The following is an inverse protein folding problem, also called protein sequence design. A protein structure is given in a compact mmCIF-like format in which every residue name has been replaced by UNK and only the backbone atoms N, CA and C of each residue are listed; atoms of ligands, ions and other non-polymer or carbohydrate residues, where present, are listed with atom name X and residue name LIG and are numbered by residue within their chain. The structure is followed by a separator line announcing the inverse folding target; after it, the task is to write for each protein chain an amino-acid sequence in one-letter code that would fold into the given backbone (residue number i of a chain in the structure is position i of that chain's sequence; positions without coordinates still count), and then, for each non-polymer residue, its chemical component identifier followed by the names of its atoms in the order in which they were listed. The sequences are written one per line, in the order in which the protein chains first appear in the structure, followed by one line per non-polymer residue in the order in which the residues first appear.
data_IF_335371082133
#
_entry.id   IF_335371082133
#
_cell.length_a   1.000
_cell.length_b   1.000
_cell.length_c   1.000
_cell.angle_alpha   90.00
_cell.angle_beta   90.00
_cell.angle_gamma   90.00
#
_symmetry.space_group_name_H-M   'P 1'
#
loop_
_entity.id
_entity.type
_entity.pdbx_description
1 polymer ?
#
# COMPACT_ATOMS: atom_id res chain seq x y z
N UNK A 1 2.25 -25.86 9.07
CA UNK A 1 1.68 -24.47 9.60
C UNK A 1 0.24 -24.19 9.36
N UNK A 2 -0.44 -24.44 10.79
CA UNK A 2 -1.85 -24.50 10.97
C UNK A 2 -2.04 -22.95 10.49
N UNK A 3 -3.71 -23.19 9.81
CA UNK A 3 -4.24 -21.60 9.71
C UNK A 3 -4.69 -21.31 10.69
N UNK A 4 -4.95 -20.19 11.06
CA UNK A 4 -5.98 -20.17 12.53
C UNK A 4 -6.58 -18.94 11.21
N UNK A 5 -8.05 -19.28 11.67
CA UNK A 5 -8.90 -18.59 11.34
C UNK A 5 -9.89 -17.84 12.65
N UNK A 6 -9.74 -16.37 12.78
CA UNK A 6 -10.49 -15.71 14.03
C UNK A 6 -11.38 -15.06 13.09
N UNK A 7 -12.99 -15.65 13.38
CA UNK A 7 -14.40 -15.39 13.05
C UNK A 7 -14.38 -13.64 12.94
N UNK A 8 -14.72 -13.56 12.17
CA UNK A 8 -15.02 -11.75 12.09
C UNK A 8 -17.00 -11.11 12.65
N UNK A 9 -16.28 -10.08 13.41
CA UNK A 9 -17.38 -10.04 14.13
C UNK A 9 -17.87 -8.45 13.57
N UNK A 10 -19.20 -7.97 13.39
CA UNK A 10 -19.28 -7.45 13.14
C UNK A 10 -20.16 -6.31 14.25
N UNK A 11 -19.78 -5.12 13.82
CA UNK A 11 -19.72 -3.81 15.02
C UNK A 11 -20.90 -2.83 14.82
N UNK A 12 -21.63 -2.86 15.97
CA UNK A 12 -23.06 -2.20 15.54
C UNK A 12 -22.80 -0.84 15.39
N UNK A 13 -23.47 0.37 14.76
CA UNK A 13 -24.67 -0.32 14.33
C UNK A 13 -24.50 -0.57 12.93
N UNK A 14 -23.06 -0.35 12.27
CA UNK A 14 -23.17 -1.15 11.09
C UNK A 14 -23.51 -2.48 10.70
N UNK A 15 -24.05 -3.22 10.74
CA UNK A 15 -25.02 -4.22 10.38
C UNK A 15 -25.04 -4.67 8.51
N UNK A 16 -23.94 -6.41 8.21
CA UNK A 16 -23.97 -6.31 7.41
C UNK A 16 -23.25 -5.88 6.28
N UNK A 17 -22.89 -6.16 4.99
CA UNK A 17 -21.55 -6.27 4.38
C UNK A 17 -21.60 -5.09 3.95
N UNK A 18 -22.61 -4.02 3.05
CA UNK A 18 -22.79 -2.40 2.77
C UNK A 18 -22.13 -1.83 3.96
N UNK A 19 -22.97 -1.79 5.23
CA UNK A 19 -22.91 -0.39 6.12
C UNK A 19 -21.52 -0.59 6.57
N UNK A 20 -21.13 -2.10 6.96
CA UNK A 20 -19.57 -2.24 7.17
C UNK A 20 -18.26 -1.90 6.25
N UNK A 21 -18.80 -1.76 4.99
CA UNK A 21 -17.83 -1.62 4.11
C UNK A 21 -17.74 0.72 4.14
N UNK A 22 -18.90 0.71 4.42
CA UNK A 22 -19.31 2.24 4.32
C UNK A 22 -18.84 2.83 5.81
N UNK A 23 -18.33 2.16 6.70
CA UNK A 23 -18.20 3.00 7.82
C UNK A 23 -16.63 4.04 7.88
N UNK A 24 -15.95 3.58 7.01
CA UNK A 24 -14.65 4.40 7.33
C UNK A 24 -14.93 5.34 6.34
N UNK A 25 -16.21 5.76 5.27
CA UNK A 25 -16.52 6.91 4.92
C UNK A 25 -17.00 7.37 5.58
N UNK A 26 -17.87 7.19 6.80
CA UNK A 26 -18.54 8.51 8.06
C UNK A 26 -17.66 8.53 9.12
N UNK A 27 -16.29 8.43 8.70
CA UNK A 27 -15.67 8.60 10.05
C UNK A 27 -14.90 9.65 9.39
N UNK A 28 -14.55 11.23 10.06
CA UNK A 28 -14.61 12.46 9.42
C UNK A 28 -13.10 12.64 10.03
N UNK A 29 -12.93 11.86 11.39
CA UNK A 29 -11.80 11.99 12.20
C UNK A 29 -10.54 11.67 11.57
N UNK A 30 -9.60 11.99 11.30
CA UNK A 30 -8.39 11.20 10.67
C UNK A 30 -7.52 11.96 11.41
N UNK A 31 -6.01 11.29 11.79
CA UNK A 31 -5.34 11.58 11.98
C UNK A 31 -4.27 11.76 11.18
N UNK A 32 -3.82 13.18 12.27
CA UNK A 32 -2.95 14.61 12.04
C UNK A 32 -1.83 13.40 11.70
N UNK A 33 -1.15 13.08 10.75
CA UNK A 33 0.38 12.54 10.52
C UNK A 33 1.44 13.44 10.27
N UNK A 34 0.90 14.88 9.95
CA UNK A 34 2.27 15.97 9.74
C UNK A 34 3.39 15.90 11.00
N UNK A 35 3.18 15.63 11.96
CA UNK A 35 3.76 15.94 12.93
C UNK A 35 4.77 14.62 13.83
N UNK A 36 4.44 13.91 12.59
CA UNK A 36 5.05 12.59 12.90
C UNK A 36 6.01 12.22 12.54
N UNK A 37 7.44 13.24 12.52
CA UNK A 37 8.69 13.53 11.43
C UNK A 37 8.67 12.67 10.46
N UNK A 38 7.72 13.04 9.35
CA UNK A 38 7.59 12.90 7.84
C UNK A 38 9.04 13.19 7.17
N UNK A 39 9.47 11.94 6.34
CA UNK A 39 10.85 12.34 5.41
C UNK A 39 10.39 12.02 3.87
N UNK A 40 10.03 12.78 2.91
CA UNK A 40 9.55 12.66 1.70
C UNK A 40 10.54 11.70 1.37
N UNK A 41 10.38 10.67 0.41
CA UNK A 41 11.38 9.80 -0.24
C UNK A 41 10.97 9.94 -2.15
N UNK A 42 11.64 9.32 -2.41
CA UNK A 42 11.70 9.28 -4.43
C UNK A 42 11.83 8.08 -4.72
N UNK A 43 11.59 7.11 -5.35
CA UNK A 43 11.60 5.97 -6.26
C UNK A 43 11.82 5.08 -7.42
N UNK A 44 13.12 5.71 -7.89
CA UNK A 44 12.88 5.50 -9.29
C UNK A 44 12.75 3.89 -9.73
N UNK A 45 11.93 3.57 -10.43
CA UNK A 45 11.52 2.43 -11.29
C UNK A 45 12.97 1.75 -12.09
N UNK A 46 13.41 2.21 -12.31
CA UNK A 46 14.45 1.78 -13.26
C UNK A 46 14.06 0.58 -14.15
N UNK A 47 12.83 1.03 -15.35
CA UNK A 47 12.26 -0.02 -15.84
C UNK A 47 12.28 0.14 -17.23
N UNK A 48 12.86 1.55 -17.49
CA UNK A 48 12.92 2.13 -18.32
C UNK A 48 11.76 3.11 -18.79
N UNK A 49 10.57 3.19 -18.04
CA UNK A 49 9.82 4.34 -18.13
C UNK A 49 9.96 5.25 -17.93
N UNK A 50 11.23 5.73 -16.75
CA UNK A 50 11.28 6.90 -16.06
C UNK A 50 10.51 7.38 -15.04
N UNK A 51 9.18 6.43 -14.90
CA UNK A 51 8.39 6.57 -14.00
C UNK A 51 9.07 6.60 -12.37
N UNK A 52 8.33 7.33 -11.48
CA UNK A 52 9.26 7.48 -9.90
C UNK A 52 8.13 7.61 -8.91
N UNK A 53 7.86 6.36 -8.37
CA UNK A 53 6.93 6.17 -7.04
C UNK A 53 7.30 7.07 -5.52
N UNK A 54 6.34 7.86 -5.47
CA UNK A 54 6.86 8.57 -3.75
C UNK A 54 6.55 7.81 -2.16
N UNK A 55 7.08 8.35 -1.48
CA UNK A 55 6.00 7.80 -0.09
C UNK A 55 6.83 8.87 0.53
N UNK A 56 6.18 8.57 2.05
CA UNK A 56 6.76 9.60 3.08
C UNK A 56 6.62 8.55 4.03
N UNK A 57 8.04 8.66 5.17
CA UNK A 57 8.49 7.95 6.09
C UNK A 57 8.15 8.38 7.04
N UNK A 58 7.64 7.95 8.68
CA UNK A 58 7.30 8.25 9.59
C UNK A 58 8.72 7.30 10.46
N UNK A 59 9.99 8.05 11.30
CA UNK A 59 10.36 7.68 11.73
C UNK A 59 10.43 8.17 13.46
N UNK A 60 10.25 7.31 14.77
CA UNK A 60 9.65 7.65 15.91
C UNK A 60 11.10 8.10 16.83
N UNK A 61 11.04 8.69 17.05
CA UNK A 61 12.47 8.81 18.03
C UNK A 61 13.16 7.83 19.11
N UNK A 62 11.79 6.86 19.42
CA UNK A 62 12.53 5.58 19.84
C UNK A 62 12.14 4.70 18.92
N UNK A 63 12.85 4.03 18.87
CA UNK A 63 12.40 2.38 17.12
C UNK A 63 12.70 1.25 18.29
N UNK A 64 11.56 0.52 17.73
CA UNK A 64 10.61 -0.72 19.04
C UNK A 64 11.84 -1.87 18.47
N UNK A 65 11.79 -1.28 17.00
CA UNK A 65 12.58 -2.77 15.99
C UNK A 65 13.26 -1.82 15.10
N UNK A 66 14.90 -1.28 15.31
CA UNK A 66 15.69 -1.26 14.55
C UNK A 66 16.30 -1.39 13.49
N UNK A 67 16.22 -0.69 11.85
CA UNK A 67 16.20 -1.89 11.09
C UNK A 67 15.20 -2.00 10.50
N UNK A 68 14.24 -2.13 10.37
CA UNK A 68 12.62 -2.33 10.14
C UNK A 68 11.50 -1.57 9.70
N UNK A 69 11.55 -1.53 8.64
CA UNK A 69 10.29 -0.05 8.02
C UNK A 69 9.33 -1.14 7.68
N UNK A 70 8.07 -0.80 8.01
CA UNK A 70 7.05 -0.89 7.71
C UNK A 70 6.67 -0.59 6.51
N UNK A 71 5.40 -0.72 5.13
CA UNK A 71 5.12 0.12 4.27
C UNK A 71 3.69 -0.11 4.21
N UNK A 72 3.39 0.83 3.95
CA UNK A 72 1.94 0.63 3.89
C UNK A 72 1.02 1.23 2.61
N UNK A 73 0.71 0.39 1.64
CA UNK A 73 -0.32 0.68 0.33
C UNK A 73 -1.18 0.90 0.38
N UNK A 74 -1.69 1.89 -0.96
CA UNK A 74 -3.20 2.22 -0.53
C UNK A 74 -4.24 1.52 -1.33
N UNK A 75 -5.49 1.17 -1.45
CA UNK A 75 -6.00 0.86 -2.94
C UNK A 75 -6.44 1.66 -3.83
N UNK A 76 -7.26 1.20 -4.61
CA UNK A 76 -7.90 1.45 -6.01
C UNK A 76 -8.24 3.05 -5.51
N UNK A 77 -7.99 4.04 -6.44
CA UNK A 77 -8.27 6.00 -6.57
C UNK A 77 -7.51 6.30 -5.01
N UNK A 78 -7.20 5.54 -4.30
CA UNK A 78 -6.46 6.29 -2.82
C UNK A 78 -5.25 6.87 -3.21
N UNK A 79 -4.31 7.28 -2.06
CA UNK A 79 -2.82 7.66 -2.16
C UNK A 79 -2.29 7.65 -0.71
N UNK A 80 -0.93 8.29 -0.48
CA UNK A 80 -0.29 8.11 0.59
C UNK A 80 -1.17 9.30 2.15
N UNK A 81 -2.49 9.79 1.44
CA UNK A 81 -3.17 10.66 1.96
C UNK A 81 -4.07 9.78 2.34
N UNK A 82 -4.63 8.79 1.97
CA UNK A 82 -5.85 8.38 2.17
C UNK A 82 -6.53 8.27 3.90
N UNK A 83 -7.73 8.18 4.47
CA UNK A 83 -7.69 8.27 6.08
C UNK A 83 -7.48 7.10 6.37
N UNK A 84 -6.93 5.66 5.97
CA UNK A 84 -7.27 4.20 6.54
C UNK A 84 -5.30 4.33 6.60
N UNK A 85 -4.60 4.70 5.28
CA UNK A 85 -2.80 5.01 5.60
C UNK A 85 -2.71 5.96 6.84
N UNK A 86 -3.52 6.95 7.05
CA UNK A 86 -3.11 7.64 7.93
C UNK A 86 -2.98 7.08 9.57
N UNK A 87 -4.36 6.69 9.09
CA UNK A 87 -4.59 5.50 10.61
C UNK A 87 -3.87 4.60 10.72
N UNK A 88 -2.96 4.10 10.06
CA UNK A 88 -2.37 2.92 10.04
C UNK A 88 -1.03 3.45 10.67
N UNK A 89 -0.36 4.41 9.63
CA UNK A 89 0.38 4.87 10.08
C UNK A 89 0.90 5.53 11.76
N UNK A 90 -0.24 6.70 11.67
CA UNK A 90 -0.24 6.58 13.44
C UNK A 90 -0.47 6.05 14.42
N UNK A 91 -0.99 4.12 14.29
CA UNK A 91 -1.13 3.17 14.79
C UNK A 91 0.46 2.64 14.82
N UNK A 92 0.77 2.35 13.84
CA UNK A 92 2.38 1.42 14.15
C UNK A 92 3.52 2.83 14.46
N UNK A 93 3.07 4.08 13.93
CA UNK A 93 4.33 5.05 14.59
C UNK A 93 4.11 4.97 16.45
N UNK A 94 2.66 5.11 16.58
CA UNK A 94 2.65 4.37 18.19
C UNK A 94 3.18 3.85 18.98
N UNK A 95 3.55 2.88 18.38
CA UNK A 95 3.80 1.25 18.77
C UNK A 95 5.54 1.08 18.56
N UNK A 96 5.97 2.19 18.16
CA UNK A 96 7.54 2.29 18.12
C UNK A 96 7.83 1.98 16.76
N UNK A 97 7.25 1.68 15.56
CA UNK A 97 7.66 1.22 14.27
C UNK A 97 7.90 2.26 13.42
N UNK A 98 8.89 2.36 12.43
CA UNK A 98 9.26 3.08 11.48
C UNK A 98 8.19 2.75 10.09
N UNK A 99 7.50 3.68 9.23
CA UNK A 99 6.45 3.33 8.44
C UNK A 99 6.59 4.35 6.92
N UNK A 100 6.31 3.78 5.85
CA UNK A 100 5.82 4.37 4.62
C UNK A 100 4.98 4.66 4.68
N UNK A 101 4.31 5.49 4.12
CA UNK A 101 2.91 5.55 3.49
C UNK A 101 3.40 5.88 1.89
N UNK A 102 2.65 4.82 1.17
CA UNK A 102 3.65 4.53 -0.18
C UNK A 102 2.55 5.53 -1.24
N UNK A 103 2.44 6.00 -2.10
CA UNK A 103 2.41 6.38 -3.36
C UNK A 103 2.56 5.44 -4.84
N UNK A 104 1.20 4.72 -4.61
CA UNK A 104 1.76 3.91 -6.40
C UNK A 104 1.98 4.38 -7.40
N UNK A 105 2.53 3.71 -8.54
CA UNK A 105 2.68 4.21 -9.51
C UNK A 105 1.15 5.03 -10.23
N UNK A 106 1.77 6.90 -10.58
CA UNK A 106 0.54 6.95 -10.90
C UNK A 106 -0.52 7.67 -9.98
N UNK A 107 -0.28 7.60 -8.70
CA UNK A 107 -0.73 8.05 -7.26
C UNK A 107 -0.73 9.19 -6.51
N UNK A 108 -1.42 9.86 -6.29
CA UNK A 108 -0.85 10.60 -5.22
C UNK A 108 -0.18 11.95 -5.63
N UNK A 109 1.07 11.57 -5.27
CA UNK A 109 2.21 13.06 -5.49
C UNK A 109 3.53 11.79 -6.62
N UNK A 110 2.73 10.82 -6.55
CA UNK A 110 3.95 10.30 -7.77
C UNK A 110 2.83 10.43 -9.31
N UNK A 111 2.22 10.74 -9.47
CA UNK A 111 0.74 10.89 -10.76
C UNK A 111 2.14 12.04 -11.82
N UNK A 112 2.25 13.23 -11.46
CA UNK A 112 3.19 14.08 -11.87
C UNK A 112 4.56 13.53 -12.54
N UNK A 113 5.27 12.54 -11.51
CA UNK A 113 6.41 11.77 -11.92
C UNK A 113 6.50 10.46 -12.51
N UNK A 114 5.02 9.81 -13.06
CA UNK A 114 4.59 8.79 -13.87
C UNK A 114 3.97 8.97 -15.17
N UNK A 115 4.06 8.39 -16.12
CA UNK A 115 3.79 7.82 -17.58
C UNK A 115 2.41 6.73 -17.47
N UNK A 116 2.58 5.82 -16.42
CA UNK A 116 2.06 4.68 -15.74
C UNK A 116 1.41 4.69 -14.58
N UNK A 117 0.68 3.93 -14.62
CA UNK A 117 -0.41 3.84 -13.81
C UNK A 117 -0.78 2.68 -13.11
N UNK A 118 -0.77 2.39 -11.44
CA UNK A 118 -0.75 0.89 -10.99
C UNK A 118 -2.11 0.39 -11.46
N UNK A 119 -1.82 -1.53 -11.30
CA UNK A 119 -3.08 -2.40 -11.50
C UNK A 119 -2.66 -3.41 -10.70
N UNK A 120 -3.39 -4.27 -10.47
CA UNK A 120 -3.57 -5.86 -9.80
C UNK A 120 -2.19 -6.59 -9.64
N UNK A 121 -1.88 -6.27 -11.21
CA UNK A 121 -0.47 -7.11 -12.08
C UNK A 121 0.74 -6.70 -11.28
N UNK A 122 0.83 -5.25 -10.80
CA UNK A 122 2.11 -4.49 -10.98
C UNK A 122 2.84 -4.89 -9.21
N UNK A 123 3.27 -6.55 -9.29
CA UNK A 123 4.48 -6.80 -8.01
C UNK A 123 5.73 -6.52 -8.78
N UNK A 124 5.97 -6.37 -9.99
CA UNK A 124 7.51 -6.07 -9.93
C UNK A 124 7.18 -4.42 -9.70
N UNK A 125 6.56 -3.50 -9.63
CA UNK A 125 6.80 -2.02 -8.73
C UNK A 125 7.26 -2.63 -7.63
N UNK A 126 6.58 -3.41 -6.55
CA UNK A 126 6.76 -3.43 -5.33
C UNK A 126 8.12 -4.47 -4.83
N UNK A 127 8.20 -5.01 -5.80
CA UNK A 127 10.23 -6.26 -5.91
C UNK A 127 10.85 -4.74 -5.99
N UNK A 128 10.61 -3.70 -7.04
CA UNK A 128 11.80 -2.61 -7.33
C UNK A 128 11.51 -1.43 -5.69
N UNK A 129 10.51 -1.44 -5.37
CA UNK A 129 10.61 -0.97 -4.24
C UNK A 129 11.03 -1.44 -2.79
N UNK A 130 11.45 -2.54 -2.48
CA UNK A 130 11.94 -3.74 -1.80
C UNK A 130 13.10 -3.56 -2.16
N UNK A 131 13.88 -3.76 -3.04
CA UNK A 131 15.43 -3.87 -3.78
C UNK A 131 16.27 -2.04 -3.41
N UNK A 132 15.30 -1.39 -3.73
CA UNK A 132 15.98 0.11 -3.46
C UNK A 132 15.67 0.47 -1.92
N UNK A 133 14.97 0.02 -0.84
CA UNK A 133 14.72 0.21 0.65
C UNK A 133 16.24 -0.56 1.05
N UNK A 134 16.12 -1.80 0.61
CA UNK A 134 17.20 -2.58 1.17
C UNK A 134 18.21 -2.04 1.04
N UNK A 135 18.71 -1.54 -0.52
CA UNK A 135 20.14 -1.54 -0.79
C UNK A 135 20.76 0.11 -0.88
N UNK A 136 19.76 0.65 -1.35
CA UNK A 136 19.99 2.54 -1.71
C UNK A 136 20.32 3.23 -0.42
N UNK A 137 20.23 3.07 0.08
CA UNK A 137 20.47 3.61 1.80
C UNK A 137 19.85 5.35 1.60
N UNK A 138 18.47 5.69 1.36
CA UNK A 138 18.31 6.72 1.30
C UNK A 138 18.22 7.81 2.11
N UNK A 139 19.01 8.99 1.73
CA UNK A 139 19.09 9.76 2.47
C UNK A 139 17.84 10.60 3.47
N UNK A 140 17.27 10.49 3.04
CA UNK A 140 15.86 11.00 4.48
C UNK A 140 14.96 9.65 4.96
N UNK A 141 16.11 8.67 5.14
CA UNK A 141 16.05 7.91 6.11
C UNK A 141 16.63 7.59 7.06
N UNK A 142 16.96 7.77 8.55
CA UNK A 142 17.35 8.24 9.03
C UNK A 142 18.48 6.78 9.83
N UNK A 143 17.84 5.70 9.21
CA UNK A 143 18.74 4.82 9.63
C UNK A 143 18.55 3.57 8.36
N UNK A 144 19.20 2.71 8.04
CA UNK A 144 19.64 1.60 7.38
C UNK A 144 18.42 0.73 7.78
N UNK A 145 17.73 0.60 6.23
CA UNK A 145 16.93 -0.49 6.12
C UNK A 145 17.40 -2.06 5.80
N UNK A 146 17.10 -2.73 7.01
CA UNK A 146 17.47 -4.25 6.78
C UNK A 146 16.55 -4.92 6.90
N UNK A 147 15.35 -4.92 7.31
CA UNK A 147 14.25 -5.25 7.31
C UNK A 147 13.09 -4.64 6.57
N UNK A 148 11.99 -5.40 5.83
CA UNK A 148 10.89 -4.48 5.57
C UNK A 148 9.35 -5.85 5.54
N UNK A 149 8.51 -5.13 5.89
CA UNK A 149 7.43 -5.77 6.01
C UNK A 149 5.98 -4.58 4.98
N UNK A 150 5.14 -4.93 4.37
CA UNK A 150 4.37 -4.61 3.18
C UNK A 150 3.27 -4.58 3.63
N UNK A 151 2.30 -3.69 3.90
CA UNK A 151 0.62 -3.90 4.42
C UNK A 151 -0.31 -3.21 2.95
N UNK A 152 -0.95 -4.55 2.51
CA UNK A 152 -1.93 -3.88 0.86
C UNK A 152 -2.76 -3.59 1.46
N UNK A 153 -3.55 -3.09 1.25
CA UNK A 153 -5.28 -2.56 1.17
C UNK A 153 -5.90 -2.56 -0.12
N UNK A 154 -6.86 -3.45 0.04
CA UNK A 154 -7.36 -3.58 -1.52
C UNK A 154 -6.67 -4.05 -2.05
N UNK A 155 -6.51 -3.40 -3.52
CA UNK A 155 -5.59 -3.20 -4.56
C UNK A 155 -4.51 -3.59 -4.42
N UNK A 156 -3.75 -2.66 -3.26
CA UNK A 156 -1.97 -3.23 -2.87
C UNK A 156 -2.34 -4.75 -1.67
N UNK A 157 -3.26 -5.15 -2.18
CA UNK A 157 -3.29 -6.79 -1.71
C UNK A 157 -2.85 -7.56 -2.23
N UNK A 158 -3.49 -6.97 -3.31
CA UNK A 158 -3.37 -8.22 -4.94
C UNK A 158 -1.57 -8.08 -5.78
N UNK A 159 -1.27 -6.31 -5.67
CA UNK A 159 0.13 -6.23 -6.00
C UNK A 159 0.93 -7.04 -5.16
N UNK A 160 0.94 -7.01 -3.64
CA UNK A 160 1.14 -8.25 -2.97
C UNK A 160 1.66 -8.94 -3.39
N UNK A 161 0.57 -9.85 -3.10
CA UNK A 161 0.45 -11.43 -3.87
C UNK A 161 1.01 -11.75 -4.73
N UNK A 162 1.21 -10.70 -5.96
CA UNK A 162 2.12 -10.92 -7.02
C UNK A 162 2.96 -10.59 -6.99
N UNK A 163 3.46 -10.12 -6.63
CA UNK A 163 5.22 -9.42 -5.86
C UNK A 163 5.63 -10.42 -5.03
N UNK A 164 4.79 -11.09 -3.80
CA UNK A 164 5.88 -12.70 -3.44
C UNK A 164 5.57 -13.71 -4.40
N UNK A 165 4.72 -14.00 -5.40
CA UNK A 165 4.80 -14.90 -6.07
C UNK A 165 5.90 -14.98 -7.11
N UNK A 166 6.48 -13.93 -7.35
CA UNK A 166 7.55 -13.45 -8.43
C UNK A 166 8.73 -13.50 -7.37
N UNK A 167 9.16 -13.46 -6.36
CA UNK A 167 9.90 -12.92 -5.01
C UNK A 167 11.50 -13.63 -5.71
N UNK A 168 11.33 -15.24 -5.59
CA UNK A 168 12.26 -16.31 -5.41
C UNK A 168 12.74 -15.68 -7.07
N UNK A 169 12.14 -15.72 -8.40
CA UNK A 169 11.96 -15.99 -9.60
C UNK A 169 12.21 -14.81 -10.01
N UNK A 170 12.89 -13.58 -9.79
CA UNK A 170 12.99 -12.44 -9.97
C UNK A 170 13.92 -11.54 -11.07
N UNK A 171 13.80 -11.53 -12.41
CA UNK A 171 14.26 -10.91 -12.92
C UNK A 171 15.36 -9.37 -12.68
N UNK A 172 14.20 -8.68 -11.74
CA UNK A 172 14.30 -7.05 -11.67
C UNK A 172 16.22 -6.84 -10.16
N UNK A 173 15.96 -7.73 -9.86
CA UNK A 173 17.56 -7.80 -8.83
C UNK A 173 17.79 -8.87 -8.81
N UNK A 174 18.91 -9.00 -7.99
CA UNK A 174 19.48 -10.02 -7.27
C UNK A 174 18.70 -10.09 -6.11
N UNK A 175 18.58 -11.89 -5.62
CA UNK A 175 17.63 -12.63 -4.48
C UNK A 175 18.09 -12.34 -3.53
N UNK A 176 19.49 -11.86 -3.40
CA UNK A 176 20.42 -11.29 -2.34
C UNK A 176 19.93 -9.99 -1.26
N UNK A 177 19.12 -8.89 -3.19
CA UNK A 177 18.58 -7.60 -2.49
C UNK A 177 17.49 -7.70 -1.80
N UNK A 178 16.50 -9.04 -1.69
CA UNK A 178 15.35 -8.95 -1.28
C UNK A 178 15.63 -10.11 0.06
N UNK A 179 16.53 -10.59 0.35
CA UNK A 179 16.49 -11.31 1.66
C UNK A 179 15.55 -10.18 2.81
N UNK A 180 15.90 -9.21 2.73
CA UNK A 180 15.11 -8.27 3.83
C UNK A 180 13.42 -8.10 4.05
N UNK A 181 13.36 -9.01 2.83
CA UNK A 181 11.57 -9.22 2.43
C UNK A 181 11.14 -9.67 3.78
N UNK A 182 10.61 -9.92 4.69
CA UNK A 182 9.58 -10.61 5.85
C UNK A 182 8.73 -10.99 5.77
N UNK A 183 7.82 -10.37 4.58
CA UNK A 183 6.11 -10.55 4.67
C UNK A 183 5.70 -10.06 4.65
N UNK A 184 4.89 -9.96 4.12
CA UNK A 184 2.78 -8.93 4.09
C UNK A 184 1.52 -9.27 4.78
N UNK A 185 1.27 -8.55 5.17
CA UNK A 185 -0.37 -8.78 4.89
C UNK A 185 -1.26 -8.13 4.06
N UNK A 186 -2.23 -8.60 3.48
CA UNK A 186 -3.13 -8.18 2.49
C UNK A 186 -4.16 -7.93 3.22
N UNK A 187 -5.33 -6.74 2.86
CA UNK A 187 -6.68 -6.45 4.09
C UNK A 187 -7.26 -6.62 2.86
N UNK A 188 -8.46 -6.71 3.30
CA UNK A 188 -9.52 -6.66 2.12
C UNK A 188 -9.89 -6.64 1.00
N UNK A 189 -8.32 -7.52 0.00
CA UNK A 189 -7.82 -7.43 -1.17
C UNK A 189 -8.88 -8.67 -2.29
N UNK A 190 -8.51 -7.95 -3.06
CA UNK A 190 -9.66 -9.22 -4.33
C UNK A 190 -8.36 -10.40 -4.92
N UNK A 191 -8.58 -11.47 -4.60
CA UNK A 191 -7.74 -12.70 -4.88
C UNK A 191 -7.60 -12.94 -6.19
N UNK A 192 -9.69 -12.65 -6.75
CA UNK A 192 -9.34 -13.31 -7.84
C UNK A 192 -10.40 -12.01 -8.30
N UNK A 193 -9.74 -11.36 -9.11
CA UNK A 193 -9.67 -9.55 -9.54
C UNK A 193 -10.94 -10.13 -10.69
N UNK A 194 -11.42 -11.04 -11.69
CA UNK A 194 -12.02 -11.22 -12.26
C UNK A 194 -13.54 -11.47 -11.70
N UNK A 195 -13.77 -12.07 -10.95
CA UNK A 195 -14.52 -12.31 -9.83
C UNK A 195 -15.10 -11.06 -9.00
N UNK A 196 -13.97 -10.49 -8.45
CA UNK A 196 -14.00 -8.95 -8.32
C UNK A 196 -15.17 -7.91 -9.16
N UNK A 197 -14.57 -7.91 -10.12
CA UNK A 197 -14.87 -7.05 -10.96
C UNK A 197 -16.72 -7.75 -11.40
N UNK A 198 -16.56 -8.78 -12.04
CA UNK A 198 -17.95 -9.29 -12.52
C UNK A 198 -18.69 -8.46 -11.88
N UNK A 199 -19.00 -8.96 -10.38
CA UNK A 199 -19.10 -8.98 -9.09
C UNK A 199 -19.79 -7.46 -8.39
N UNK A 200 -18.73 -6.31 -9.01
CA UNK A 200 -18.80 -4.86 -9.28
C UNK A 200 -19.97 -4.15 -9.91
N UNK A 201 -20.13 -4.61 -11.11
CA UNK A 201 -20.81 -4.82 -12.33
C UNK A 201 -22.31 -5.55 -11.68
N UNK A 202 -22.53 -6.02 -10.84
CA UNK A 202 -23.58 -6.71 -10.11
C UNK A 202 -24.72 -5.30 -10.38
N UNK A 203 -26.21 -5.03 -10.27
CA UNK A 203 -26.78 -4.25 -9.99
C UNK A 203 -26.75 -3.53 -8.55
N UNK A 204 -26.97 -4.53 -7.52
CA UNK A 204 -26.61 -4.40 -6.05
C UNK A 204 -25.13 -3.79 -5.64
N UNK A 205 -24.39 -3.62 -6.65
CA UNK A 205 -22.74 -2.88 -6.29
C UNK A 205 -23.04 -1.43 -7.15
N UNK A 206 -24.11 -1.19 -7.74
CA UNK A 206 -23.82 0.10 -8.98
C UNK A 206 -23.24 0.80 -7.92
N UNK A 207 -23.68 1.75 -6.96
CA UNK A 207 -23.47 2.48 -6.20
C UNK A 207 -21.59 2.55 -5.94
N UNK A 208 -21.24 1.35 -5.88
CA UNK A 208 -19.89 1.09 -5.84
C UNK A 208 -19.18 1.44 -7.15
N UNK A 209 -19.93 0.69 -8.16
CA UNK A 209 -19.44 0.76 -9.63
C UNK A 209 -18.76 2.31 -9.80
N UNK A 210 -20.17 3.08 -9.58
CA UNK A 210 -20.15 4.94 -10.01
C UNK A 210 -18.68 5.29 -9.33
N UNK A 211 -18.68 5.03 -7.66
CA UNK A 211 -17.58 5.61 -6.92
C UNK A 211 -16.72 5.14 -7.66
N UNK A 212 -15.67 3.76 -8.24
CA UNK A 212 -14.70 3.43 -9.21
C UNK A 212 -14.74 4.15 -10.15
N UNK A 213 -15.76 4.09 -11.41
CA UNK A 213 -15.74 5.04 -12.11
C UNK A 213 -15.46 6.25 -12.26
N UNK A 214 -16.07 7.12 -10.98
CA UNK A 214 -15.49 8.34 -10.76
C UNK A 214 -13.64 8.59 -10.37
N UNK A 215 -13.26 7.69 -10.22
CA UNK A 215 -11.47 8.15 -9.93
C UNK A 215 -10.32 6.91 -11.02
N UNK A 216 -11.73 6.44 -11.86
CA UNK A 216 -10.82 5.88 -12.99
C UNK A 216 -10.90 6.86 -13.88
N UNK A 217 -11.85 7.98 -14.43
CA UNK A 217 -12.44 8.50 -15.62
C UNK A 217 -11.11 9.65 -15.76
N UNK A 218 -10.45 10.56 -14.17
CA UNK A 218 -9.52 11.67 -14.33
C UNK A 218 -8.05 10.46 -14.69
N UNK A 219 -7.72 9.58 -14.36
CA UNK A 219 -6.62 8.42 -14.66
C UNK A 219 -6.74 8.60 -15.94
N UNK A 220 -7.33 8.74 -16.78
CA UNK A 220 -7.66 8.51 -18.77
C UNK A 220 -7.82 9.96 -19.66
N UNK A 221 -8.29 10.75 -18.74
CA UNK A 221 -8.72 11.75 -19.38
C UNK A 221 -7.19 13.26 -19.59
N UNK A 222 -5.90 12.78 -18.84
CA UNK A 222 -4.73 13.98 -19.20
C UNK A 222 -4.31 12.96 -20.50
#
# INVERSE_FOLDING_TARGET
MSVQIIPFQQQLPFLGSHLQSMRIVFRRDHPDVSALNPAPIQVPMNDGSGDVMTGIIHTPAEQRFPGLLLVAGHGFGGSAQSAYTRWVTKFFYDLGFAICRLNLRGAGNSRPLCRNNYHGACGDDLIRLWAWLLTAKPPAVPFRVERTYFMGASLSGSILANALAKIDNTNICAPSDLKGVIGGLGICFPFDMAAAVRKIHSVTNWPYLKYFLSKIKPLFAA
#
